data_IF_568675671164
#
_entry.id   IF_568675671164
#
_cell.length_a   1.000
_cell.length_b   1.000
_cell.length_c   1.000
_cell.angle_alpha   90.00
_cell.angle_beta   90.00
_cell.angle_gamma   90.00
#
_symmetry.space_group_name_H-M   'P 1'
#
loop_
_entity.id
_entity.type
_entity.pdbx_description
1 polymer ?
#
# COMPACT_ATOMS: atom_id res chain seq x y z
N UNK A 1 26.81 8.09 11.41
CA UNK A 1 25.39 8.42 10.73
C UNK A 1 24.55 6.76 10.60
N UNK A 2 23.55 6.87 10.82
CA UNK A 2 22.46 5.82 10.64
C UNK A 2 22.17 5.74 9.49
N UNK A 3 22.17 4.36 8.89
CA UNK A 3 21.07 4.80 7.53
C UNK A 3 20.25 3.56 7.87
N UNK A 4 19.45 4.54 6.54
CA UNK A 4 17.73 4.16 6.77
C UNK A 4 17.52 2.15 6.40
N UNK A 5 18.38 1.52 5.91
CA UNK A 5 18.39 0.05 5.78
C UNK A 5 18.68 -0.33 7.32
N UNK A 6 19.42 -0.02 8.16
CA UNK A 6 19.52 -0.33 9.49
C UNK A 6 18.89 -0.17 10.34
N UNK A 7 17.97 1.21 10.60
CA UNK A 7 17.31 1.53 10.90
C UNK A 7 15.64 1.06 10.74
N UNK A 8 15.26 0.19 9.38
CA UNK A 8 14.11 -0.37 8.95
C UNK A 8 14.62 -1.80 9.89
N UNK A 9 15.68 -2.31 9.30
CA UNK A 9 16.05 -3.81 9.64
C UNK A 9 15.24 -3.84 11.30
N UNK A 10 15.93 -3.10 12.10
CA UNK A 10 16.21 -2.66 13.50
C UNK A 10 14.32 -3.16 13.96
N UNK A 11 13.44 -1.86 13.10
CA UNK A 11 12.13 -2.05 13.52
C UNK A 11 11.25 -3.02 13.03
N UNK A 12 11.77 -3.94 12.02
CA UNK A 12 11.34 -5.00 11.65
C UNK A 12 11.45 -5.76 12.93
N UNK A 13 12.56 -6.22 13.27
CA UNK A 13 12.96 -7.03 14.54
C UNK A 13 12.29 -6.91 15.36
N UNK A 14 12.24 -5.87 15.97
CA UNK A 14 11.81 -5.25 17.09
C UNK A 14 9.78 -5.24 16.97
N UNK A 15 9.11 -5.79 15.33
CA UNK A 15 7.97 -6.08 15.69
C UNK A 15 7.33 -4.64 15.74
N UNK A 16 7.79 -3.97 14.90
CA UNK A 16 7.22 -2.51 14.42
C UNK A 16 6.40 -2.67 13.26
N UNK A 17 5.14 -2.11 13.73
CA UNK A 17 4.69 -1.56 12.46
C UNK A 17 3.97 -0.12 11.95
N UNK A 18 5.11 0.64 12.50
CA UNK A 18 5.09 1.98 11.56
C UNK A 18 6.54 2.62 12.67
N UNK A 19 7.02 3.21 11.28
CA UNK A 19 8.50 4.17 11.91
C UNK A 19 8.05 5.83 11.63
N UNK A 20 8.47 6.55 12.59
CA UNK A 20 8.60 7.61 12.60
C UNK A 20 9.99 8.56 12.78
N UNK A 21 10.22 9.35 11.31
CA UNK A 21 11.34 10.26 11.48
C UNK A 21 11.31 11.68 11.17
N UNK A 22 11.17 11.86 12.51
CA UNK A 22 11.07 13.74 12.37
C UNK A 22 12.55 14.52 12.75
N UNK A 23 12.75 15.49 12.59
CA UNK A 23 14.05 16.47 12.74
C UNK A 23 13.68 16.85 14.08
N UNK A 24 14.89 17.14 14.74
CA UNK A 24 14.71 17.21 16.42
C UNK A 24 14.50 16.10 17.43
N UNK A 25 13.85 15.02 16.62
CA UNK A 25 13.41 13.81 17.59
C UNK A 25 14.18 12.58 17.24
N UNK A 26 14.37 11.33 18.03
CA UNK A 26 14.85 10.34 17.97
C UNK A 26 14.25 9.46 16.84
N UNK A 27 14.45 8.82 15.96
CA UNK A 27 13.00 7.46 15.35
C UNK A 27 12.77 7.01 16.21
N UNK A 28 11.42 6.92 16.24
CA UNK A 28 10.21 5.99 17.07
C UNK A 28 10.08 5.07 16.18
N UNK A 29 9.21 3.91 17.06
CA UNK A 29 8.52 3.14 16.44
C UNK A 29 7.00 3.02 17.11
N UNK A 30 6.09 2.38 16.25
CA UNK A 30 5.09 1.43 17.26
C UNK A 30 5.14 0.13 16.98
N UNK A 31 5.28 -0.33 18.17
CA UNK A 31 5.62 -1.93 18.45
C UNK A 31 4.36 -2.02 19.46
N UNK A 32 3.46 -2.70 19.69
CA UNK A 32 2.35 -3.40 20.19
C UNK A 32 1.38 -2.58 20.79
N UNK A 33 1.19 -1.46 19.18
CA UNK A 33 0.40 -0.19 19.62
C UNK A 33 0.86 1.07 20.35
N UNK A 34 2.07 0.69 20.85
CA UNK A 34 2.63 2.17 22.03
C UNK A 34 3.99 2.62 21.05
N UNK A 35 4.30 3.98 20.85
CA UNK A 35 4.91 4.66 20.08
C UNK A 35 6.57 4.49 21.43
N UNK A 36 7.20 4.04 20.82
CA UNK A 36 8.98 3.95 21.76
C UNK A 36 9.52 4.46 20.70
N UNK A 37 10.57 5.30 21.46
CA UNK A 37 12.08 5.67 20.55
C UNK A 37 13.19 4.21 20.24
N UNK A 38 13.39 4.52 19.10
CA UNK A 38 14.50 3.51 18.50
C UNK A 38 15.88 3.63 19.59
N UNK A 39 17.09 3.00 19.72
CA UNK A 39 18.53 3.53 20.45
C UNK A 39 19.28 4.06 18.91
N UNK A 40 18.51 5.45 19.04
CA UNK A 40 19.59 6.27 18.05
C UNK A 40 19.48 7.41 18.22
N UNK A 41 20.41 8.02 18.12
CA UNK A 41 20.23 9.54 18.40
C UNK A 41 19.38 10.46 17.95
N UNK A 42 19.21 11.75 18.07
CA UNK A 42 18.21 12.58 17.66
C UNK A 42 18.69 13.03 16.05
N UNK A 43 17.70 13.36 15.51
CA UNK A 43 17.80 13.43 13.97
C UNK A 43 17.90 15.28 13.85
N UNK A 44 19.12 15.87 13.34
CA UNK A 44 19.05 16.90 12.81
C UNK A 44 18.46 17.07 12.08
N UNK A 45 17.82 18.43 11.69
CA UNK A 45 16.90 19.04 10.59
C UNK A 45 17.90 18.44 9.01
N UNK A 46 18.87 18.76 8.83
CA UNK A 46 19.74 17.97 8.16
C UNK A 46 19.46 16.85 7.41
N UNK A 47 20.14 16.24 8.74
CA UNK A 47 19.93 14.68 8.34
C UNK A 47 19.05 13.62 8.21
N UNK A 48 17.50 14.60 9.16
CA UNK A 48 16.15 13.86 8.55
C UNK A 48 15.87 14.57 7.30
N UNK A 49 16.36 15.44 6.61
CA UNK A 49 16.35 16.13 5.34
C UNK A 49 17.48 14.78 4.07
N UNK A 50 18.28 14.68 4.24
CA UNK A 50 19.06 13.84 3.43
C UNK A 50 18.21 12.55 3.56
N UNK A 51 18.69 11.59 4.57
CA UNK A 51 17.61 10.51 4.88
C UNK A 51 16.26 10.27 4.00
N UNK A 52 15.44 11.18 4.30
CA UNK A 52 14.05 11.09 3.61
C UNK A 52 13.95 10.82 2.13
N UNK A 53 15.21 12.03 1.85
CA UNK A 53 15.25 12.56 0.38
C UNK A 53 15.80 11.35 -0.27
N UNK A 54 16.74 10.64 0.11
CA UNK A 54 17.63 9.54 -0.49
C UNK A 54 16.59 8.24 -0.92
N UNK A 55 15.39 8.56 -0.56
CA UNK A 55 14.57 7.39 -0.56
C UNK A 55 13.85 7.52 -1.75
N UNK A 56 13.84 9.11 -2.74
CA UNK A 56 12.86 9.08 -3.00
C UNK A 56 13.50 9.07 -4.77
N UNK A 57 13.09 8.63 -5.84
CA UNK A 57 13.35 8.79 -6.90
C UNK A 57 13.67 10.43 -7.60
N UNK A 58 14.24 10.32 -8.75
CA UNK A 58 14.05 11.88 -9.13
C UNK A 58 12.99 12.73 -9.17
N UNK A 59 11.70 11.91 -9.68
CA UNK A 59 10.39 12.64 -9.71
C UNK A 59 9.01 11.87 -8.61
N UNK A 60 9.42 11.44 -7.93
CA UNK A 60 9.16 11.66 -6.64
C UNK A 60 9.67 12.86 -5.53
N UNK A 61 11.23 13.41 -6.03
CA UNK A 61 11.68 14.15 -5.06
C UNK A 61 11.00 15.29 -5.75
N UNK A 62 11.20 15.55 -7.10
CA UNK A 62 9.74 16.51 -7.72
C UNK A 62 8.66 16.87 -7.45
N UNK A 63 8.28 15.99 -7.25
CA UNK A 63 6.67 16.10 -6.50
C UNK A 63 7.03 16.72 -4.94
N UNK A 64 7.57 16.19 -4.09
CA UNK A 64 7.76 16.71 -2.98
C UNK A 64 8.28 18.03 -2.98
N UNK A 65 8.72 18.54 -3.62
CA UNK A 65 9.57 19.92 -4.10
C UNK A 65 7.94 20.91 -4.05
N UNK A 66 7.48 19.96 -4.86
CA UNK A 66 6.17 20.96 -5.40
C UNK A 66 4.97 20.41 -4.61
N UNK A 67 4.42 19.49 -3.98
CA UNK A 67 3.55 18.91 -2.90
C UNK A 67 3.39 19.72 -1.63
N UNK A 68 4.91 19.29 -1.16
CA UNK A 68 5.18 19.08 0.19
C UNK A 68 4.93 18.06 0.46
N UNK A 69 4.45 16.76 -0.15
CA UNK A 69 3.51 15.51 0.57
C UNK A 69 4.11 14.65 -0.55
N UNK A 70 4.54 13.13 0.04
CA UNK A 70 4.82 12.43 -1.26
C UNK A 70 4.69 10.96 -0.54
N UNK A 71 3.54 10.40 -0.97
CA UNK A 71 3.11 9.19 -0.39
C UNK A 71 3.72 7.50 -1.39
N UNK A 72 4.24 6.67 -1.17
CA UNK A 72 4.81 6.03 -2.06
C UNK A 72 5.00 4.61 -1.39
N UNK A 73 5.26 3.72 -2.09
CA UNK A 73 5.30 2.31 -2.10
C UNK A 73 7.03 2.15 -2.21
N UNK A 74 7.72 1.57 -1.28
CA UNK A 74 9.50 1.42 -1.74
C UNK A 74 9.85 0.25 -1.11
N UNK A 75 10.53 -0.45 -2.01
CA UNK A 75 10.87 -1.68 -1.75
C UNK A 75 12.69 -2.06 -1.28
N UNK A 76 13.16 -2.33 -0.22
CA UNK A 76 14.15 -2.45 0.05
C UNK A 76 14.68 -3.75 -0.26
N UNK A 77 15.76 -4.12 -0.73
CA UNK A 77 16.47 -5.43 -1.29
C UNK A 77 16.76 -5.94 0.34
N UNK A 78 16.15 -7.10 0.07
CA UNK A 78 16.66 -8.24 1.55
C UNK A 78 16.04 -7.81 2.79
N UNK A 79 15.20 -6.47 2.43
CA UNK A 79 14.67 -5.98 4.01
C UNK A 79 13.12 -6.02 3.91
N UNK A 80 12.56 -5.43 2.80
CA UNK A 80 10.90 -5.76 2.69
C UNK A 80 10.21 -4.39 2.21
N UNK A 81 9.02 -4.37 1.84
CA UNK A 81 8.30 -2.86 1.33
C UNK A 81 7.90 -2.31 2.20
N UNK A 82 7.66 -1.08 2.12
CA UNK A 82 7.22 -0.16 3.09
C UNK A 82 6.91 1.25 2.36
N UNK A 83 5.43 1.46 3.13
CA UNK A 83 4.75 2.92 2.53
C UNK A 83 5.58 3.77 3.25
N UNK A 84 5.52 4.79 2.51
CA UNK A 84 6.44 5.99 2.92
C UNK A 84 5.90 6.89 2.73
N UNK A 85 5.25 7.63 3.84
CA UNK A 85 5.05 8.80 3.67
C UNK A 85 5.70 10.24 4.30
N UNK A 86 6.07 11.05 3.38
CA UNK A 86 6.81 12.42 4.02
C UNK A 86 6.13 13.47 3.57
N UNK A 87 6.31 14.06 4.28
CA UNK A 87 5.49 15.10 4.53
C UNK A 87 6.43 16.30 5.35
N UNK A 88 6.24 17.77 5.14
CA UNK A 88 6.73 18.89 5.32
C UNK A 88 5.76 19.37 7.14
N UNK A 89 6.95 19.05 8.13
CA UNK A 89 6.54 19.34 9.36
C UNK A 89 7.74 20.49 10.08
N UNK A 90 6.92 21.75 10.96
CA UNK A 90 7.47 22.80 10.69
C UNK A 90 8.94 23.38 9.63
N UNK A 91 8.71 22.97 8.40
CA UNK A 91 9.78 23.65 7.94
C UNK A 91 10.67 22.73 7.10
N UNK A 92 10.74 21.25 8.12
CA UNK A 92 11.46 20.43 7.29
C UNK A 92 11.14 18.84 6.98
N UNK A 93 11.42 18.68 6.56
CA UNK A 93 10.84 16.65 5.77
C UNK A 93 10.88 16.02 7.40
N UNK A 94 9.16 15.53 7.07
CA UNK A 94 9.17 14.22 8.19
C UNK A 94 8.56 13.05 7.98
N UNK A 95 8.71 11.84 8.38
CA UNK A 95 7.97 10.87 7.64
C UNK A 95 7.27 9.81 8.59
N UNK A 96 6.10 9.27 7.92
CA UNK A 96 5.21 8.19 8.91
C UNK A 96 6.16 7.00 7.59
N UNK A 97 6.50 6.02 8.51
CA UNK A 97 6.59 4.62 7.40
C UNK A 97 6.16 3.49 8.11
N UNK A 98 4.80 2.84 7.52
CA UNK A 98 4.59 2.43 7.44
C UNK A 98 5.02 0.39 6.82
N UNK A 99 5.23 -0.28 7.57
CA UNK A 99 5.68 -1.33 7.20
C UNK A 99 5.07 -2.97 6.65
N UNK A 100 5.13 -2.55 5.32
CA UNK A 100 4.35 -4.35 4.50
C UNK A 100 4.85 -5.68 4.56
N UNK A 101 3.90 -6.07 6.07
CA UNK A 101 4.62 -7.08 6.12
C UNK A 101 4.12 -8.51 5.16
N UNK A 102 4.63 -9.42 5.21
CA UNK A 102 4.48 -10.62 3.88
C UNK A 102 3.36 -10.86 4.36
N UNK A 103 2.54 -10.93 3.70
CA UNK A 103 1.02 -11.66 3.70
C UNK A 103 0.58 -13.04 4.32
N UNK A 104 0.18 -13.03 5.18
CA UNK A 104 -0.33 -14.52 5.15
C UNK A 104 -1.72 -15.22 4.23
N UNK A 105 -1.36 -16.47 4.51
CA UNK A 105 -2.33 -16.84 3.63
C UNK A 105 -4.24 -16.63 4.09
N UNK A 106 -4.79 -16.79 3.12
CA UNK A 106 -6.15 -16.86 4.11
C UNK A 106 -6.42 -17.70 5.34
N UNK A 107 -7.35 -17.53 5.79
CA UNK A 107 -8.05 -18.40 6.97
C UNK A 107 -9.03 -18.86 6.08
N UNK A 108 -8.66 -20.51 6.67
CA UNK A 108 -9.97 -21.21 5.89
C UNK A 108 -11.55 -20.93 5.50
N UNK A 109 -12.25 -19.84 6.53
CA UNK A 109 -13.39 -19.33 6.70
C UNK A 109 -13.46 -18.57 5.55
N UNK A 110 -12.68 -17.56 5.08
CA UNK A 110 -12.62 -16.46 3.86
C UNK A 110 -12.09 -17.25 2.25
N UNK A 111 -11.44 -18.70 2.63
CA UNK A 111 -11.22 -19.11 1.24
C UNK A 111 -12.39 -19.35 -0.03
N UNK A 112 -13.59 -19.62 1.00
CA UNK A 112 -14.76 -20.02 0.04
C UNK A 112 -15.06 -18.34 -0.81
N UNK A 113 -14.88 -17.61 -0.16
CA UNK A 113 -14.97 -16.34 -0.99
C UNK A 113 -14.27 -16.05 -2.61
N UNK A 114 -13.18 -16.81 -2.20
CA UNK A 114 -12.32 -17.06 -3.94
C UNK A 114 -12.84 -17.72 -5.08
N UNK A 115 -14.19 -18.56 -4.25
CA UNK A 115 -14.95 -19.11 -5.26
C UNK A 115 -15.93 -18.21 -6.11
N UNK A 116 -16.33 -16.94 -5.68
CA UNK A 116 -17.18 -15.62 -6.31
C UNK A 116 -17.26 -15.13 -7.53
N UNK A 117 -18.12 -15.38 -8.36
CA UNK A 117 -17.71 -14.46 -9.65
C UNK A 117 -17.93 -13.52 -9.96
N UNK A 118 -19.44 -13.32 -9.25
CA UNK A 118 -19.70 -11.79 -9.61
C UNK A 118 -20.26 -11.26 -8.06
N UNK A 119 -20.52 -9.98 -8.09
CA UNK A 119 -20.91 -9.39 -6.56
C UNK A 119 -19.63 -8.53 -5.99
N UNK A 120 -20.29 -8.35 -4.57
CA UNK A 120 -19.18 -7.10 -3.88
C UNK A 120 -18.80 -7.77 -3.08
N UNK A 121 -17.32 -7.93 -2.73
CA UNK A 121 -17.00 -8.26 -1.30
C UNK A 121 -15.73 -7.60 -0.64
N UNK A 122 -16.37 -6.89 0.73
CA UNK A 122 -16.24 -5.73 1.76
C UNK A 122 -15.49 -6.48 2.10
N UNK A 123 -13.67 -5.81 2.64
CA UNK A 123 -13.40 -5.67 3.95
C UNK A 123 -13.33 -4.70 4.50
N UNK A 124 -13.68 -4.45 5.97
CA UNK A 124 -13.86 -3.73 6.93
C UNK A 124 -13.66 -3.51 7.68
N UNK A 125 -12.36 -2.66 8.42
CA UNK A 125 -11.79 -2.81 10.01
C UNK A 125 -10.90 -1.61 10.08
N UNK A 126 -10.56 -1.65 11.09
CA UNK A 126 -9.78 -0.30 11.46
C UNK A 126 -8.32 -0.81 11.20
N UNK A 127 -7.96 0.94 11.18
CA UNK A 127 -6.53 1.24 10.55
C UNK A 127 -5.63 0.16 10.83
N UNK A 128 -4.47 -0.69 9.97
CA UNK A 128 -4.02 -2.07 10.31
C UNK A 128 -4.19 -3.41 10.90
N UNK A 129 -5.60 -3.34 10.39
CA UNK A 129 -6.17 -4.66 11.21
C UNK A 129 -6.12 -5.69 9.80
N UNK A 130 -5.17 -5.22 8.77
CA UNK A 130 -4.76 -6.45 8.14
C UNK A 130 -5.82 -6.39 6.60
N UNK A 131 -6.49 -5.41 6.51
CA UNK A 131 -7.95 -5.41 5.21
C UNK A 131 -6.97 -5.72 4.10
N UNK A 132 -5.84 -4.74 3.56
CA UNK A 132 -5.42 -4.44 2.12
C UNK A 132 -4.31 -6.08 2.15
N UNK A 133 -3.90 -6.71 2.87
CA UNK A 133 -3.63 -7.68 3.25
C UNK A 133 -4.38 -9.57 2.97
N UNK A 134 -5.66 -8.95 3.33
CA UNK A 134 -6.34 -9.94 3.19
C UNK A 134 -7.31 -9.49 1.82
N UNK A 135 -7.52 -8.99 1.53
CA UNK A 135 -7.89 -8.33 -0.55
C UNK A 135 -6.58 -9.07 -0.83
N UNK A 136 -5.45 -8.82 -0.83
CA UNK A 136 -4.14 -9.15 -1.85
C UNK A 136 -4.71 -10.81 -1.65
N UNK A 137 -4.57 -10.98 -0.45
CA UNK A 137 -4.28 -12.82 -0.54
C UNK A 137 -5.58 -13.61 -0.95
N UNK A 138 -6.97 -12.51 -1.19
CA UNK A 138 -7.68 -13.28 -1.70
C UNK A 138 -8.28 -12.80 -3.18
N UNK A 139 -7.48 -12.39 -3.61
CA UNK A 139 -7.27 -11.96 -5.21
C UNK A 139 -6.32 -12.89 -5.46
N UNK A 140 -5.04 -13.20 -5.12
CA UNK A 140 -4.10 -14.12 -5.31
C UNK A 140 -4.38 -15.80 -5.03
N UNK A 141 -5.57 -16.07 -4.07
CA UNK A 141 -6.22 -17.32 -4.17
C UNK A 141 -7.48 -17.05 -5.48
N UNK A 142 -8.14 -16.22 -5.48
CA UNK A 142 -9.15 -16.22 -6.69
C UNK A 142 -8.33 -16.79 -8.07
N UNK A 143 -6.81 -15.91 -8.14
CA UNK A 143 -5.83 -16.47 -9.37
C UNK A 143 -5.73 -17.88 -9.75
N UNK A 144 -4.98 -18.34 -8.37
CA UNK A 144 -4.29 -19.75 -8.46
C UNK A 144 -5.48 -20.33 -8.74
N UNK A 145 -6.57 -20.21 -8.41
CA UNK A 145 -7.55 -21.21 -9.02
C UNK A 145 -8.07 -21.29 -9.79
N UNK A 146 -8.25 -19.97 -10.70
CA UNK A 146 -9.07 -20.33 -11.77
C UNK A 146 -8.16 -19.08 -12.77
N UNK A 147 -8.92 -19.08 -14.32
CA UNK A 147 -8.30 -18.73 -14.84
C UNK A 147 -9.03 -17.59 -15.10
N UNK A 148 -8.98 -16.30 -14.51
CA UNK A 148 -9.00 -15.06 -14.83
C UNK A 148 -8.55 -13.49 -14.96
N UNK A 149 -9.54 -12.99 -15.82
CA UNK A 149 -8.30 -10.70 -15.82
C UNK A 149 -8.43 -10.51 -14.31
N UNK A 150 -7.98 -10.35 -13.57
CA UNK A 150 -8.13 -9.13 -12.33
C UNK A 150 -7.51 -8.15 -12.79
N UNK A 151 -7.85 -6.90 -12.27
CA UNK A 151 -7.39 -5.37 -12.42
C UNK A 151 -7.26 -4.93 -11.31
N UNK A 152 -6.33 -3.92 -10.62
CA UNK A 152 -6.46 -3.87 -9.24
C UNK A 152 -6.44 -1.96 -9.70
N UNK A 153 -7.16 -1.67 -8.63
CA UNK A 153 -6.70 0.16 -8.76
C UNK A 153 -6.75 0.29 -7.55
N UNK A 154 -5.40 0.89 -7.16
CA UNK A 154 -4.64 0.94 -5.91
C UNK A 154 -3.92 2.24 -5.94
N UNK A 155 -4.10 3.16 -4.68
CA UNK A 155 -3.30 4.37 -4.12
C UNK A 155 -2.80 4.11 -3.10
N UNK A 156 -1.28 4.04 -3.19
CA UNK A 156 -0.48 2.94 -3.98
C UNK A 156 -0.83 1.73 -3.94
N UNK A 157 -0.14 0.77 -4.56
CA UNK A 157 0.12 -0.94 -4.74
C UNK A 157 0.94 -1.04 -3.44
N UNK A 158 0.54 -1.77 -2.13
CA UNK A 158 1.14 -2.16 -1.43
C UNK A 158 1.88 -3.59 -1.21
N UNK A 159 0.56 -4.31 -1.50
CA UNK A 159 1.15 -5.93 -1.50
C UNK A 159 1.55 -6.55 -3.10
N UNK A 160 2.70 -7.37 -2.91
CA UNK A 160 2.82 -8.13 -4.17
C UNK A 160 1.17 -9.16 -4.42
N UNK A 161 1.02 -9.13 -5.58
CA UNK A 161 0.08 -10.31 -5.83
C UNK A 161 0.26 -11.46 -7.06
N UNK A 162 0.55 -12.80 -6.64
CA UNK A 162 0.99 -13.71 -7.29
C UNK A 162 -0.03 -14.06 -8.65
N UNK A 163 -0.14 -14.06 -10.21
CA UNK A 163 -1.05 -14.22 -10.83
C UNK A 163 -1.61 -15.62 -11.43
N UNK A 164 -0.71 -16.63 -10.63
CA UNK A 164 -1.35 -17.96 -10.58
C UNK A 164 -1.50 -18.23 -12.00
N UNK A 165 -3.15 -19.16 -12.12
CA UNK A 165 -3.11 -19.20 -13.72
C UNK A 165 -4.35 -18.21 -14.53
N UNK A 166 -4.07 -17.42 -13.67
CA UNK A 166 -5.21 -15.94 -14.08
C UNK A 166 -3.95 -15.28 -15.03
N UNK A 167 -4.74 -14.08 -15.27
CA UNK A 167 -3.64 -12.63 -15.97
C UNK A 167 -4.21 -11.23 -14.42
N UNK A 168 -3.58 -10.86 -14.24
CA UNK A 168 -3.42 -9.74 -13.35
C UNK A 168 -2.72 -8.42 -14.10
N UNK A 169 -3.82 -7.45 -13.98
CA UNK A 169 -3.14 -5.94 -14.30
C UNK A 169 -3.31 -5.08 -13.19
N UNK A 170 -1.59 -4.31 -12.87
CA UNK A 170 -2.20 -3.58 -11.54
C UNK A 170 -1.73 -1.86 -11.78
N UNK A 171 -3.17 -1.28 -11.36
CA UNK A 171 -2.90 -0.18 -11.67
C UNK A 171 -2.66 1.10 -10.59
N UNK A 172 -1.81 1.46 -10.37
CA UNK A 172 -1.43 2.55 -9.36
C UNK A 172 -2.32 4.34 -9.81
N UNK A 173 -2.81 4.84 -9.17
CA UNK A 173 -4.14 5.55 -9.23
C UNK A 173 -2.71 6.87 -9.17
N UNK A 174 -2.83 7.77 -10.11
CA UNK A 174 -1.81 8.87 -10.28
C UNK A 174 -0.28 8.41 -10.82
N UNK A 175 -0.16 7.39 -11.25
CA UNK A 175 0.62 6.86 -11.64
C UNK A 175 0.39 6.12 -12.95
N UNK A 176 -0.41 5.23 -13.27
CA UNK A 176 -1.04 4.15 -13.80
C UNK A 176 -2.26 4.82 -14.79
N UNK A 177 -3.21 5.38 -14.15
CA UNK A 177 -4.09 5.99 -14.33
C UNK A 177 -4.88 7.10 -13.65
N UNK A 178 -5.45 7.97 -14.21
CA UNK A 178 -5.18 9.59 -12.96
C UNK A 178 -6.37 9.37 -12.28
N UNK A 179 -7.21 8.44 -12.74
CA UNK A 179 -8.50 8.16 -11.41
C UNK A 179 -9.04 7.12 -11.21
N UNK A 180 -9.88 6.71 -10.55
CA UNK A 180 -10.69 5.69 -10.53
C UNK A 180 -11.48 5.56 -11.45
N UNK A 181 -12.20 6.78 -11.78
CA UNK A 181 -13.05 6.60 -12.62
C UNK A 181 -12.34 6.47 -14.01
N UNK A 182 -11.29 7.14 -14.89
CA UNK A 182 -10.61 6.40 -15.84
C UNK A 182 -10.17 4.78 -15.95
N UNK A 183 -9.33 4.23 -14.66
CA UNK A 183 -9.10 3.02 -14.08
C UNK A 183 -10.33 2.05 -14.73
N UNK A 184 -11.90 2.39 -14.21
CA UNK A 184 -12.86 2.06 -14.48
C UNK A 184 -13.19 2.15 -15.62
N UNK A 185 -12.91 2.96 -16.72
CA UNK A 185 -13.61 3.04 -18.49
C UNK A 185 -13.09 2.19 -18.80
N UNK A 186 -11.76 2.09 -18.61
CA UNK A 186 -10.64 1.20 -19.31
C UNK A 186 -10.87 -0.79 -18.72
N UNK A 187 -11.64 -0.52 -17.95
CA UNK A 187 -11.54 -2.31 -17.44
C UNK A 187 -13.01 -2.57 -18.57
N UNK A 188 -13.75 -1.24 -19.33
CA UNK A 188 -14.30 -2.06 -20.21
C UNK A 188 -14.12 -2.67 -21.39
N UNK A 189 -12.77 -2.46 -22.19
CA UNK A 189 -11.67 -2.39 -22.79
C UNK A 189 -11.01 -3.63 -22.78
N UNK A 190 -10.92 -4.21 -21.84
CA UNK A 190 -9.98 -5.27 -21.15
C UNK A 190 -10.32 -6.37 -20.81
N UNK A 191 -11.40 -6.50 -21.10
CA UNK A 191 -12.43 -7.87 -20.62
C UNK A 191 -12.06 -8.70 -19.78
N UNK A 192 -11.72 -7.80 -18.49
CA UNK A 192 -11.54 -7.73 -16.98
C UNK A 192 -13.26 -8.92 -16.25
N UNK A 193 -12.33 -9.83 -15.74
CA UNK A 193 -13.53 -10.50 -14.78
C UNK A 193 -13.83 -10.28 -13.73
N UNK A 194 -12.52 -9.63 -12.91
CA UNK A 194 -12.90 -8.49 -11.76
C UNK A 194 -11.96 -7.85 -11.54
N UNK A 195 -12.04 -6.67 -10.32
CA UNK A 195 -11.65 -5.78 -9.86
C UNK A 195 -11.37 -5.45 -8.21
N UNK A 196 -10.11 -5.24 -7.92
CA UNK A 196 -9.73 -4.91 -6.64
C UNK A 196 -9.48 -3.59 -6.60
N UNK A 197 -10.10 -2.77 -5.53
CA UNK A 197 -10.10 -1.33 -5.24
C UNK A 197 -9.22 -1.20 -4.19
N UNK A 198 -8.16 -0.50 -4.11
CA UNK A 198 -7.67 -0.73 -2.72
C UNK A 198 -7.97 0.03 -1.77
N UNK A 199 -8.62 0.78 -1.62
CA UNK A 199 -9.69 1.77 -0.49
C UNK A 199 -10.75 2.43 -1.48
N UNK A 200 -12.05 2.34 -0.13
CA UNK A 200 -13.08 2.97 -0.99
C UNK A 200 -13.46 4.21 -0.11
N UNK A 201 -12.42 4.76 0.24
CA UNK A 201 -12.83 6.02 1.03
C UNK A 201 -13.19 7.50 0.51
N UNK A 202 -13.40 7.25 -1.18
CA UNK A 202 -13.88 8.42 -1.88
C UNK A 202 -15.38 8.26 -2.37
N UNK A 203 -16.16 8.69 -2.52
CA UNK A 203 -17.63 8.73 -3.28
C UNK A 203 -17.29 7.98 -5.27
N UNK A 204 -16.05 8.59 -5.50
CA UNK A 204 -15.42 7.90 -6.83
C UNK A 204 -15.31 6.44 -6.84
N UNK A 205 -14.50 6.08 -5.88
CA UNK A 205 -14.10 4.65 -6.04
C UNK A 205 -15.46 3.50 -5.74
N UNK A 206 -15.87 4.20 -4.51
CA UNK A 206 -17.62 3.69 -4.12
C UNK A 206 -18.29 3.35 -5.39
N UNK A 207 -18.31 4.71 -6.41
CA UNK A 207 -19.07 4.91 -7.13
C UNK A 207 -18.90 3.95 -8.52
N UNK A 208 -17.36 3.65 -8.43
CA UNK A 208 -16.51 2.98 -9.61
C UNK A 208 -16.80 1.58 -9.19
N UNK A 209 -16.43 0.81 -8.16
CA UNK A 209 -17.26 -0.23 -7.08
C UNK A 209 -18.80 -0.51 -7.61
N UNK A 210 -19.78 -0.20 -7.09
CA UNK A 210 -20.77 -0.36 -7.85
C UNK A 210 -20.89 -0.70 -9.30
N UNK A 211 -20.30 0.11 -10.13
CA UNK A 211 -20.50 0.33 -11.56
C UNK A 211 -19.77 -1.04 -11.96
N UNK A 212 -18.73 -2.02 -11.92
CA UNK A 212 -18.07 -2.85 -11.81
C UNK A 212 -19.05 -4.05 -11.87
N UNK A 213 -19.54 -3.66 -10.26
CA UNK A 213 -20.78 -4.75 -9.90
C UNK A 213 -21.66 -5.37 -10.94
N UNK A 214 -22.55 -3.81 -11.50
CA UNK A 214 -23.25 -4.11 -12.30
C UNK A 214 -23.03 -4.17 -13.50
N UNK A 215 -22.02 -4.32 -14.00
CA UNK A 215 -21.48 -4.76 -15.09
C UNK A 215 -21.34 -6.56 -14.85
N UNK A 216 -21.23 -7.03 -13.83
CA UNK A 216 -21.27 -8.64 -13.59
C UNK A 216 -19.82 -9.32 -13.24
N UNK A 217 -18.98 -7.75 -12.68
CA UNK A 217 -17.87 -7.97 -12.40
C UNK A 217 -17.70 -8.99 -11.17
N UNK A 218 -16.36 -9.43 -10.59
CA UNK A 218 -16.39 -9.90 -8.98
C UNK A 218 -15.67 -8.49 -8.99
N UNK A 219 -15.56 -8.17 -7.48
CA UNK A 219 -15.24 -6.76 -6.96
C UNK A 219 -15.05 -7.02 -5.44
N UNK A 220 -13.60 -6.50 -5.38
CA UNK A 220 -12.77 -6.94 -3.96
C UNK A 220 -12.64 -4.97 -3.59
N UNK A 221 -13.48 -4.79 -2.26
CA UNK A 221 -12.80 -3.48 -1.81
C UNK A 221 -12.95 -3.45 -0.02
#
# INVERSE_FOLDING_TARGET
MVTIEQLFRQAQQAGAAEIYLMAGRKPAARIGGKIKNLDYPELSSTEAEKILLEMLDAKQAAQYRETKSVDEVIAFHGIGRFRVHIYQNDGVPSACVKIINKKEGLPEELKALAGITQGLVLVCGKPHSGKSATLAALAEQMLAGRFMHLVTLESPVEYPIEAGKGLLSRRCIGKDTGSYKEGMDNLLHESADGVLIGELETPEAVQAALRAVKMGLVVLG
#
